data_IF_191286655306
#
_entry.id   IF_191286655306
#
_cell.length_a   1.000
_cell.length_b   1.000
_cell.length_c   1.000
_cell.angle_alpha   90.00
_cell.angle_beta   90.00
_cell.angle_gamma   90.00
#
_symmetry.space_group_name_H-M   'P 1'
#
loop_
_entity.id
_entity.type
_entity.pdbx_description
1 polymer ?
#
# COMPACT_ATOMS: atom_id res chain seq x y z
N UNK A 1 12.63 -12.06 -3.44
CA UNK A 1 13.38 -12.54 -4.16
C UNK A 1 12.13 -12.95 -5.00
N UNK A 2 12.23 -12.57 -6.36
CA UNK A 2 11.39 -13.16 -7.33
C UNK A 2 11.95 -14.90 -7.78
N UNK A 3 10.60 -15.64 -7.65
CA UNK A 3 10.82 -16.46 -7.82
C UNK A 3 10.45 -17.34 -9.20
N UNK A 4 11.39 -17.09 -10.09
CA UNK A 4 10.99 -17.32 -11.62
C UNK A 4 10.34 -18.43 -12.06
N UNK A 5 11.06 -19.40 -11.43
CA UNK A 5 10.33 -20.99 -11.67
C UNK A 5 9.63 -21.53 -11.56
N UNK A 6 8.68 -20.92 -10.01
CA UNK A 6 6.92 -20.92 -10.04
C UNK A 6 6.43 -20.32 -10.88
N UNK A 7 7.12 -18.95 -11.26
CA UNK A 7 5.73 -18.15 -11.69
C UNK A 7 5.76 -18.91 -13.56
N UNK A 8 7.15 -19.38 -14.37
CA UNK A 8 7.33 -19.91 -15.35
C UNK A 8 6.45 -21.21 -15.35
N UNK A 9 6.35 -21.99 -13.68
CA UNK A 9 5.84 -23.85 -14.18
C UNK A 9 4.17 -23.26 -13.93
N UNK A 10 3.61 -22.27 -13.42
CA UNK A 10 2.39 -21.73 -13.21
C UNK A 10 1.77 -21.35 -14.35
N UNK A 11 2.33 -20.24 -14.97
CA UNK A 11 2.34 -20.07 -16.74
C UNK A 11 2.33 -21.03 -17.40
N UNK A 12 2.34 -22.40 -17.43
CA UNK A 12 2.61 -23.61 -18.22
C UNK A 12 1.44 -24.33 -17.90
N UNK A 13 1.29 -24.23 -16.48
CA UNK A 13 0.32 -25.02 -16.01
C UNK A 13 -1.01 -24.34 -16.52
N UNK A 14 -0.82 -23.01 -16.43
CA UNK A 14 -2.59 -22.42 -17.71
C UNK A 14 -2.37 -22.50 -18.36
N UNK A 15 -1.26 -22.79 -19.35
CA UNK A 15 -1.71 -23.17 -20.47
C UNK A 15 -2.05 -24.48 -21.32
N UNK A 16 -1.08 -25.62 -20.51
CA UNK A 16 -2.00 -26.65 -20.34
C UNK A 16 -3.24 -27.28 -20.20
N UNK A 17 -3.90 -25.97 -18.71
CA UNK A 17 -5.40 -26.44 -18.59
C UNK A 17 -6.00 -25.65 -19.75
N UNK A 18 -5.79 -24.58 -20.44
CA UNK A 18 -5.96 -24.08 -21.15
C UNK A 18 -6.43 -25.06 -22.08
N UNK A 19 -5.56 -25.60 -22.65
CA UNK A 19 -5.64 -27.06 -24.02
C UNK A 19 -6.50 -27.78 -23.56
N UNK A 20 -6.62 -28.54 -22.25
CA UNK A 20 -7.11 -29.97 -21.57
C UNK A 20 -8.94 -29.01 -21.83
N UNK A 21 -9.32 -27.84 -21.23
CA UNK A 21 -10.69 -26.92 -21.49
C UNK A 21 -11.08 -26.63 -22.66
N UNK A 22 -10.17 -26.43 -23.86
CA UNK A 22 -11.05 -26.37 -25.45
C UNK A 22 -10.88 -27.96 -25.38
N UNK A 23 -10.49 -28.94 -25.32
CA UNK A 23 -10.75 -30.21 -25.93
C UNK A 23 -11.66 -30.98 -24.98
N UNK A 24 -12.66 -30.58 -23.84
CA UNK A 24 -13.31 -31.19 -23.71
C UNK A 24 -15.01 -30.87 -24.38
N UNK A 25 -15.82 -32.32 -23.82
CA UNK A 25 -16.90 -32.43 -24.78
C UNK A 25 -16.90 -32.38 -26.52
N UNK A 26 -15.41 -32.94 -26.81
CA UNK A 26 -15.76 -32.93 -28.09
C UNK A 26 -14.98 -31.64 -29.02
N UNK A 27 -14.42 -30.92 -28.30
CA UNK A 27 -14.12 -29.40 -28.24
C UNK A 27 -15.28 -28.47 -28.17
N UNK A 28 -16.23 -28.83 -28.11
CA UNK A 28 -17.46 -27.81 -27.75
C UNK A 28 -16.65 -26.72 -27.29
N UNK A 29 -15.92 -26.55 -26.40
CA UNK A 29 -15.65 -25.58 -25.48
C UNK A 29 -14.11 -24.54 -26.36
N UNK A 30 -14.14 -24.81 -27.44
CA UNK A 30 -12.46 -24.97 -28.11
C UNK A 30 -12.64 -23.01 -28.52
N UNK A 31 -11.18 -22.60 -27.83
CA UNK A 31 -11.21 -21.75 -27.43
C UNK A 31 -12.14 -20.25 -27.15
N UNK A 32 -12.83 -20.95 -25.92
CA UNK A 32 -13.53 -20.01 -25.07
C UNK A 32 -12.60 -19.56 -23.85
N UNK A 33 -11.03 -20.41 -23.76
CA UNK A 33 -10.25 -20.07 -22.18
C UNK A 33 -9.12 -19.00 -23.47
N UNK A 34 -8.95 -19.16 -24.73
CA UNK A 34 -7.82 -18.07 -25.30
C UNK A 34 -8.10 -16.83 -24.92
N UNK A 35 -8.99 -16.52 -24.73
CA UNK A 35 -9.67 -15.20 -25.06
C UNK A 35 -9.16 -14.28 -23.44
N UNK A 36 -7.88 -13.67 -23.96
CA UNK A 36 -7.47 -12.40 -22.68
C UNK A 36 -8.62 -11.35 -22.70
N UNK A 37 -9.29 -11.27 -21.69
CA UNK A 37 -9.98 -10.37 -21.32
C UNK A 37 -9.46 -8.87 -21.32
N UNK A 38 -9.85 -7.91 -22.20
CA UNK A 38 -9.04 -6.89 -22.31
C UNK A 38 -8.21 -6.61 -22.71
N UNK A 39 -7.50 -7.69 -23.04
CA UNK A 39 -5.93 -7.61 -23.64
C UNK A 39 -5.14 -7.56 -22.52
N UNK A 40 -5.36 -7.43 -21.43
CA UNK A 40 -4.45 -7.05 -20.22
C UNK A 40 -3.68 -7.79 -20.32
N UNK A 41 -2.22 -6.86 -20.14
CA UNK A 41 -1.24 -7.92 -20.26
C UNK A 41 -0.65 -8.63 -18.73
N UNK A 42 -1.47 -8.57 -17.78
CA UNK A 42 -1.15 -9.31 -16.26
C UNK A 42 -1.81 -11.06 -16.98
N UNK A 43 -1.99 -11.44 -18.19
CA UNK A 43 -2.14 -12.68 -18.75
C UNK A 43 -1.33 -12.79 -19.78
N UNK A 44 -0.16 -12.18 -19.57
CA UNK A 44 0.96 -12.84 -20.46
C UNK A 44 2.13 -12.99 -19.76
N UNK A 45 3.31 -14.15 -20.47
CA UNK A 45 4.17 -14.28 -19.31
C UNK A 45 4.77 -13.72 -18.90
N UNK A 46 4.96 -13.07 -17.83
CA UNK A 46 6.05 -12.17 -17.13
C UNK A 46 7.77 -12.37 -17.85
N UNK A 47 7.96 -11.02 -18.19
CA UNK A 47 8.92 -10.85 -18.72
C UNK A 47 10.00 -10.93 -17.88
N UNK A 48 11.22 -11.61 -18.03
CA UNK A 48 12.42 -11.27 -17.24
C UNK A 48 13.01 -10.39 -17.75
N UNK A 49 12.69 -9.17 -17.33
CA UNK A 49 13.41 -7.48 -17.24
C UNK A 49 14.86 -7.99 -16.71
N UNK A 50 15.93 -7.92 -17.41
CA UNK A 50 17.14 -8.08 -16.65
C UNK A 50 17.29 -6.73 -15.16
N UNK A 51 17.92 -6.88 -14.76
CA UNK A 51 18.02 -6.32 -13.63
C UNK A 51 18.67 -4.62 -13.90
N UNK A 52 17.62 -3.87 -14.19
CA UNK A 52 17.82 -2.53 -14.57
C UNK A 52 17.62 -1.77 -13.17
N UNK A 53 19.32 -1.20 -12.94
CA UNK A 53 19.54 -0.87 -11.94
C UNK A 53 19.11 -1.79 -10.35
N UNK A 54 20.30 -1.43 -9.00
CA UNK A 54 20.20 -1.87 -8.32
C UNK A 54 18.85 -2.01 -7.72
N UNK A 55 17.63 -2.55 -6.76
CA UNK A 55 16.64 -2.42 -6.35
C UNK A 55 17.40 -1.54 -4.66
N UNK A 56 16.98 -0.37 -4.94
CA UNK A 56 17.57 0.32 -3.69
C UNK A 56 17.15 -0.42 -2.66
N UNK A 57 18.26 -0.65 -1.95
CA UNK A 57 18.63 -1.50 -1.19
C UNK A 57 17.42 -1.10 0.31
N UNK A 58 16.52 -2.92 0.60
CA UNK A 58 15.66 -2.18 1.13
C UNK A 58 15.59 -1.55 2.58
N UNK A 59 15.26 -0.51 2.11
CA UNK A 59 15.57 0.62 3.39
C UNK A 59 14.49 0.05 4.33
N UNK A 60 15.45 0.03 5.44
CA UNK A 60 14.80 -0.83 6.75
C UNK A 60 13.71 0.31 7.52
N UNK A 61 13.00 0.40 8.03
CA UNK A 61 11.77 1.06 8.76
C UNK A 61 12.74 0.95 10.28
N UNK A 62 12.46 2.36 10.64
CA UNK A 62 12.94 2.08 11.89
C UNK A 62 11.89 2.09 12.77
N UNK A 63 10.60 2.51 12.64
CA UNK A 63 9.35 1.84 13.18
C UNK A 63 8.41 1.33 12.16
N UNK A 64 7.85 0.68 12.60
CA UNK A 64 6.57 0.02 12.07
C UNK A 64 5.10 -0.26 12.70
N UNK A 65 4.08 0.00 12.46
CA UNK A 65 3.14 -0.43 12.96
C UNK A 65 1.78 -0.76 12.46
N UNK A 66 0.78 -1.60 12.67
CA UNK A 66 -0.49 -1.55 12.11
C UNK A 66 -1.06 -0.77 12.78
N UNK A 67 -2.23 -0.31 11.40
CA UNK A 67 -3.27 0.93 11.83
C UNK A 67 -3.67 0.58 13.32
N UNK A 68 -4.26 -0.85 13.61
CA UNK A 68 -4.64 -1.60 14.89
C UNK A 68 -4.12 -1.20 16.26
N UNK A 69 -2.77 -1.04 16.02
CA UNK A 69 -1.29 -1.25 17.09
C UNK A 69 -1.09 -0.07 17.83
N UNK A 70 -2.13 1.49 17.33
CA UNK A 70 -1.88 3.03 17.87
C UNK A 70 -2.44 2.70 19.39
N UNK A 71 -1.36 3.73 19.97
CA UNK A 71 -1.26 3.61 21.34
C UNK A 71 -2.44 4.33 22.28
N UNK A 72 -3.37 5.64 21.10
CA UNK A 72 -4.55 6.09 21.38
C UNK A 72 -4.86 6.32 20.33
N UNK A 73 -6.73 6.54 20.45
CA UNK A 73 -7.05 7.07 19.84
C UNK A 73 -8.42 6.02 19.41
N UNK A 74 -9.44 6.16 18.91
CA UNK A 74 -10.70 5.33 18.35
C UNK A 74 -10.75 4.90 17.64
N UNK A 75 -10.57 3.39 16.86
CA UNK A 75 -10.82 2.65 15.64
C UNK A 75 -11.34 1.46 15.51
N UNK A 76 -12.53 1.54 14.57
CA UNK A 76 -13.18 0.07 14.28
C UNK A 76 -11.81 -0.83 13.85
N UNK A 77 -11.52 -2.07 14.66
CA UNK A 77 -10.42 -3.19 13.94
C UNK A 77 -10.96 -3.43 12.75
N UNK A 78 -10.91 -3.78 12.22
CA UNK A 78 -11.50 -4.54 10.53
C UNK A 78 -10.58 -6.11 10.62
N UNK A 79 -10.97 -7.25 10.95
CA UNK A 79 -10.29 -8.25 10.99
C UNK A 79 -10.45 -8.99 9.88
N UNK A 80 -9.30 -9.35 9.32
CA UNK A 80 -9.26 -10.24 7.91
C UNK A 80 -9.04 -9.07 6.61
N UNK A 81 -8.67 -8.01 7.06
CA UNK A 81 -7.81 -7.20 5.96
C UNK A 81 -6.84 -6.88 6.42
N UNK A 82 -6.06 -5.52 5.23
CA UNK A 82 -4.88 -5.63 5.30
C UNK A 82 -3.69 -6.48 5.49
N UNK A 83 -2.27 -6.21 5.50
CA UNK A 83 -1.26 -6.74 5.35
C UNK A 83 -1.07 -7.86 6.18
N UNK A 84 -1.50 -7.70 7.24
CA UNK A 84 -1.44 -8.52 8.64
C UNK A 84 -2.57 -8.91 9.00
N UNK A 85 -3.44 -9.08 8.20
CA UNK A 85 -5.10 -9.30 8.64
C UNK A 85 -5.44 -8.90 9.63
N UNK A 86 -5.36 -7.29 9.70
CA UNK A 86 -5.72 -6.47 10.76
C UNK A 86 -5.93 -5.29 10.19
N UNK A 87 -6.51 -3.81 9.81
CA UNK A 87 -6.23 -2.78 9.39
C UNK A 87 -7.52 -1.92 10.51
N UNK A 88 -7.27 -0.83 10.52
CA UNK A 88 -7.73 0.28 11.50
C UNK A 88 -8.88 1.34 10.84
N UNK A 89 -10.11 0.70 11.19
CA UNK A 89 -11.16 2.41 10.36
C UNK A 89 -11.35 3.67 11.36
N UNK A 90 -10.81 4.50 10.92
CA UNK A 90 -10.77 6.19 11.10
C UNK A 90 -12.16 6.10 11.21
N UNK A 91 -12.98 6.65 12.23
CA UNK A 91 -13.83 7.69 12.23
C UNK A 91 -13.56 8.92 11.63
N UNK A 92 -14.03 9.96 10.83
CA UNK A 92 -14.51 11.44 10.30
C UNK A 92 -14.51 12.04 12.05
N UNK A 93 -13.02 12.88 11.85
CA UNK A 93 -12.50 13.46 13.20
C UNK A 93 -12.13 12.68 14.23
N UNK A 94 -11.60 11.44 14.12
CA UNK A 94 -11.23 10.72 14.95
C UNK A 94 -9.67 10.88 14.18
N UNK A 95 -8.54 10.71 15.75
CA UNK A 95 -7.25 10.29 15.11
C UNK A 95 -7.01 9.17 15.74
N UNK A 96 -5.66 8.39 15.00
CA UNK A 96 -4.82 7.73 16.07
C UNK A 96 -3.33 8.09 16.33
N UNK A 97 -3.14 7.81 17.16
CA UNK A 97 -1.57 8.31 18.11
C UNK A 97 -0.84 7.09 18.22
N UNK A 98 0.82 7.37 17.47
CA UNK A 98 1.84 6.38 17.06
C UNK A 98 2.99 6.98 17.91
N UNK A 99 3.94 6.58 19.13
CA UNK A 99 4.79 6.98 19.86
C UNK A 99 5.93 6.20 19.50
N UNK A 100 6.69 6.84 19.01
CA UNK A 100 8.24 6.47 19.16
C UNK A 100 9.54 7.14 19.67
N UNK A 101 10.58 6.29 19.86
CA UNK A 101 11.24 6.89 20.37
C UNK A 101 12.20 8.17 19.56
N UNK A 102 13.68 8.45 20.13
CA UNK A 102 14.79 9.35 19.66
C UNK A 102 15.09 8.85 18.72
N UNK A 103 14.82 9.77 17.08
CA UNK A 103 16.03 9.39 15.92
C UNK A 103 16.73 10.82 16.30
N UNK A 104 17.42 9.75 15.17
CA UNK A 104 19.14 10.49 15.20
C UNK A 104 19.29 11.81 13.68
N UNK A 105 17.91 11.50 13.26
CA UNK A 105 17.88 12.49 12.30
C UNK A 105 16.89 13.52 12.22
N UNK A 106 17.01 15.06 11.24
CA UNK A 106 16.36 16.22 11.48
C UNK A 106 14.67 15.77 10.66
N UNK A 107 14.82 14.82 10.07
CA UNK A 107 13.69 14.30 9.47
C UNK A 107 13.54 13.06 9.20
N UNK A 108 12.20 12.64 9.20
CA UNK A 108 11.65 11.23 9.02
C UNK A 108 10.65 11.60 7.49
N UNK A 109 10.65 10.23 6.89
CA UNK A 109 9.76 10.07 6.00
C UNK A 109 8.78 8.86 6.35
N UNK A 110 7.64 9.10 6.11
CA UNK A 110 6.51 8.60 7.06
C UNK A 110 5.15 7.89 5.26
N UNK A 111 5.55 6.30 5.90
CA UNK A 111 4.79 5.56 4.94
C UNK A 111 3.47 5.12 5.37
N UNK A 112 2.80 5.69 4.71
CA UNK A 112 1.33 5.97 5.15
C UNK A 112 0.61 4.70 4.45
N UNK A 113 0.07 3.31 4.78
CA UNK A 113 -0.97 2.32 3.55
C UNK A 113 -1.89 2.46 4.20
N UNK A 114 -3.07 2.44 3.66
CA UNK A 114 -4.61 2.21 3.61
C UNK A 114 -5.22 1.36 2.64
N UNK A 115 -6.31 0.88 2.54
CA UNK A 115 -6.81 0.05 2.22
C UNK A 115 -7.75 1.05 0.87
N UNK A 116 -7.22 0.57 -0.31
CA UNK A 116 -7.98 1.33 -1.00
C UNK A 116 -9.57 1.64 -1.60
N UNK A 117 -10.09 1.64 -0.19
CA UNK A 117 -11.85 1.55 -0.73
C UNK A 117 -12.49 2.69 -1.51
N UNK A 118 -13.80 2.28 -1.19
CA UNK A 118 -14.62 3.51 -1.90
C UNK A 118 -15.07 4.70 -1.02
N UNK A 119 -14.67 6.21 -1.61
CA UNK A 119 -15.00 6.94 -0.80
C UNK A 119 -16.91 6.54 -0.21
N UNK A 120 -17.25 7.16 1.17
CA UNK A 120 -18.96 7.56 1.23
C UNK A 120 -19.15 9.08 0.39
N UNK A 121 -18.42 9.71 0.28
CA UNK A 121 -18.31 11.21 -0.13
C UNK A 121 -17.49 11.33 -1.54
N UNK A 122 -17.88 12.08 -2.20
CA UNK A 122 -16.65 12.77 -3.00
C UNK A 122 -16.18 11.62 -3.47
N UNK A 123 -14.73 12.04 -4.38
CA UNK A 123 -13.94 10.88 -5.23
C UNK A 123 -12.68 11.28 -4.29
N UNK A 124 -12.37 11.14 -3.48
CA UNK A 124 -10.86 11.14 -2.71
C UNK A 124 -11.57 10.76 -1.06
N UNK A 125 -10.71 10.32 -0.25
CA UNK A 125 -10.75 9.97 1.16
C UNK A 125 -9.40 10.62 1.38
N UNK A 126 -9.44 11.43 2.54
CA UNK A 126 -8.70 12.33 3.07
C UNK A 126 -8.53 11.98 4.54
N UNK A 127 -6.75 12.36 4.86
CA UNK A 127 -6.39 12.43 6.43
C UNK A 127 -5.68 13.68 6.61
N UNK A 128 -4.95 13.65 7.81
CA UNK A 128 -4.26 14.54 8.23
C UNK A 128 -3.10 14.10 9.08
N UNK A 129 -2.00 14.74 8.98
CA UNK A 129 -0.92 13.48 10.04
C UNK A 129 -0.14 15.22 10.14
N UNK A 130 0.37 15.06 11.50
CA UNK A 130 0.99 15.85 12.33
C UNK A 130 1.93 15.38 13.53
N UNK A 131 3.31 15.29 13.38
CA UNK A 131 4.55 15.13 14.23
C UNK A 131 4.42 16.12 15.41
N UNK A 132 4.42 15.84 16.74
CA UNK A 132 4.64 16.21 17.95
C UNK A 132 4.38 17.11 18.23
N UNK A 133 2.66 17.72 17.29
CA UNK A 133 1.83 18.78 17.67
C UNK A 133 1.88 19.92 16.23
N UNK A 134 3.03 19.62 15.91
CA UNK A 134 2.97 20.47 14.38
C UNK A 134 1.61 20.52 13.24
N UNK A 135 1.59 21.76 12.63
CA UNK A 135 0.52 21.70 11.98
C UNK A 135 0.20 20.81 10.79
N UNK A 136 -0.95 20.13 10.96
CA UNK A 136 -0.74 19.23 10.22
C UNK A 136 -1.38 19.13 9.04
N UNK A 137 -0.51 18.16 8.01
CA UNK A 137 -0.29 17.91 6.54
C UNK A 137 -1.52 17.65 6.39
N UNK A 138 -2.31 18.00 5.31
CA UNK A 138 -3.25 17.13 4.72
C UNK A 138 -3.25 16.17 3.66
N UNK A 139 -3.39 15.01 3.59
CA UNK A 139 -3.29 13.90 2.76
C UNK A 139 -4.22 13.46 2.02
N UNK A 140 -4.44 13.25 0.81
CA UNK A 140 -5.36 12.79 -0.02
C UNK A 140 -5.19 11.03 -1.16
N UNK A 141 -5.99 10.30 -1.11
CA UNK A 141 -5.68 9.47 -2.23
C UNK A 141 -7.12 9.45 -3.01
N UNK A 142 -7.19 9.11 -4.19
CA UNK A 142 -7.52 9.29 -5.15
C UNK A 142 -8.86 7.69 -5.14
N UNK A 143 -9.63 7.89 -5.03
CA UNK A 143 -10.92 6.39 -4.54
C UNK A 143 -11.75 6.81 -5.87
N UNK A 144 -12.08 7.54 -6.76
CA UNK A 144 -12.97 7.33 -7.53
C UNK A 144 -12.78 6.40 -8.51
N UNK A 145 -13.65 5.34 -8.40
CA UNK A 145 -13.63 4.23 -9.81
C UNK A 145 -13.74 4.45 -11.01
N UNK A 146 -12.35 3.78 -11.51
CA UNK A 146 -11.66 3.99 -12.79
C UNK A 146 -10.81 5.14 -12.75
N UNK A 147 -10.46 5.39 -12.17
CA UNK A 147 -8.93 6.47 -11.98
C UNK A 147 -8.36 5.64 -12.21
N UNK A 148 -6.92 6.08 -13.01
CA UNK A 148 -5.77 5.40 -12.80
C UNK A 148 -5.09 4.98 -11.29
N UNK A 149 -4.86 6.46 -10.68
CA UNK A 149 -4.51 6.18 -9.22
C UNK A 149 -5.37 4.69 -8.73
N UNK A 150 -6.73 4.65 -8.77
CA UNK A 150 -7.40 3.82 -7.74
C UNK A 150 -7.23 2.01 -8.55
N UNK A 151 -6.69 2.03 -9.94
CA UNK A 151 -6.44 1.50 -10.40
C UNK A 151 -5.68 0.72 -10.10
N UNK A 152 -4.37 1.17 -9.58
CA UNK A 152 -3.28 1.33 -8.86
C UNK A 152 -3.22 0.43 -7.79
N UNK A 153 -3.72 1.03 -7.25
CA UNK A 153 -4.08 0.93 -5.73
C UNK A 153 -4.87 -0.38 -5.39
N UNK A 154 -5.97 -0.50 -6.27
CA UNK A 154 -6.40 -1.80 -6.19
C UNK A 154 -6.05 -3.29 -6.53
N UNK A 155 -5.31 -2.87 -7.90
CA UNK A 155 -4.18 -3.89 -7.84
C UNK A 155 -2.83 -4.45 -6.92
N UNK A 156 -2.65 -3.46 -6.26
CA UNK A 156 -1.84 -3.41 -5.17
C UNK A 156 -1.75 -3.80 -3.85
N UNK A 157 -3.54 -3.94 -3.83
CA UNK A 157 -4.16 -4.02 -2.37
C UNK A 157 -3.65 -2.78 -1.59
N UNK A 158 -3.22 -1.91 -1.75
CA UNK A 158 -3.07 -0.86 -0.55
C UNK A 158 -2.86 0.44 -1.75
N UNK A 159 -3.14 1.85 -0.65
CA UNK A 159 -3.33 2.73 -1.25
C UNK A 159 -1.66 3.49 -0.15
N UNK A 160 -0.77 4.02 -0.78
CA UNK A 160 0.59 4.24 -0.23
C UNK A 160 0.79 5.96 -0.55
N UNK A 161 1.16 7.02 0.47
CA UNK A 161 1.04 8.38 0.50
C UNK A 161 2.29 7.96 1.67
N UNK A 162 3.57 8.57 0.92
CA UNK A 162 4.75 9.27 1.71
C UNK A 162 4.93 10.64 2.01
N UNK A 163 5.51 11.01 3.06
CA UNK A 163 5.27 12.60 3.43
C UNK A 163 6.72 12.49 4.36
N UNK A 164 7.75 13.67 4.38
CA UNK A 164 8.57 13.97 4.91
C UNK A 164 8.43 14.64 6.04
N UNK A 165 8.63 15.14 7.28
CA UNK A 165 8.02 15.52 8.11
C UNK A 165 9.55 16.07 9.23
N UNK A 166 9.51 17.07 9.48
CA UNK A 166 10.42 17.22 10.65
C UNK A 166 10.60 16.85 11.99
N UNK A 167 11.78 16.59 12.60
CA UNK A 167 11.76 15.80 13.65
C UNK A 167 12.43 17.04 14.46
N UNK A 168 11.77 17.24 15.57
CA UNK A 168 12.60 18.31 16.97
C UNK A 168 13.36 17.24 17.63
N UNK A 169 14.50 18.03 18.38
CA UNK A 169 15.43 16.72 19.30
C UNK A 169 14.73 16.28 20.74
N UNK A 170 13.43 16.32 20.26
CA UNK A 170 13.15 15.30 21.93
C UNK A 170 13.17 14.21 21.46
N UNK A 171 13.21 13.66 23.02
CA UNK A 171 13.61 11.73 23.23
C UNK A 171 12.74 11.30 22.78
N UNK A 172 11.33 11.53 22.74
CA UNK A 172 9.94 10.41 22.20
C UNK A 172 9.02 11.84 22.00
N UNK A 173 8.57 11.12 20.55
CA UNK A 173 7.57 11.45 19.51
C UNK A 173 6.16 10.99 19.09
N UNK A 174 5.22 11.53 18.96
CA UNK A 174 3.84 11.40 18.25
C UNK A 174 3.67 11.63 17.30
N UNK A 175 3.35 10.60 16.38
CA UNK A 175 2.52 11.08 15.23
C UNK A 175 1.00 10.78 15.15
N UNK A 176 0.42 11.82 15.07
CA UNK A 176 -1.00 11.73 14.85
C UNK A 176 -1.39 11.69 13.44
N UNK A 177 -2.53 10.60 12.92
CA UNK A 177 -3.04 10.64 11.51
C UNK A 177 -4.53 10.70 12.06
N UNK A 178 -5.20 11.90 11.92
CA UNK A 178 -6.47 12.19 11.78
C UNK A 178 -7.54 12.11 10.24
N UNK A 179 -8.17 11.36 10.53
CA UNK A 179 -9.32 10.89 9.37
C UNK A 179 -10.16 12.36 9.12
N UNK A 180 -10.35 12.87 8.10
CA UNK A 180 -10.98 14.04 7.79
C UNK A 180 -12.40 13.67 6.66
N UNK A 181 -12.41 12.35 6.55
CA UNK A 181 -13.46 11.91 5.64
C UNK A 181 -14.05 10.44 6.32
N UNK A 182 -15.17 10.07 6.05
CA UNK A 182 -15.64 8.51 6.66
C UNK A 182 -14.83 7.70 5.63
N UNK A 183 -14.47 6.51 5.78
CA UNK A 183 -13.94 5.51 5.34
C UNK A 183 -12.52 5.27 5.55
N UNK A 184 -11.66 5.89 5.96
CA UNK A 184 -10.22 6.11 5.85
C UNK A 184 -9.44 5.19 6.87
N UNK A 185 -9.29 4.03 6.50
CA UNK A 185 -8.94 2.48 6.83
C UNK A 185 -7.26 2.49 7.02
N UNK A 186 -6.89 2.98 8.06
CA UNK A 186 -5.32 2.70 7.80
C UNK A 186 -4.82 1.17 8.45
N UNK A 187 -4.26 0.38 7.43
CA UNK A 187 -3.40 -0.59 7.65
C UNK A 187 -1.76 -0.74 8.35
N UNK A 188 -1.23 -0.19 7.80
CA UNK A 188 0.19 0.32 8.30
C UNK A 188 1.07 1.87 8.06
N UNK A 189 1.66 2.01 9.22
CA UNK A 189 2.69 3.38 9.48
C UNK A 189 3.98 2.82 9.55
N UNK A 190 4.86 2.94 8.75
CA UNK A 190 6.45 2.78 8.51
C UNK A 190 7.22 4.57 8.44
N UNK A 191 8.28 4.08 9.63
CA UNK A 191 8.85 5.34 9.61
C UNK A 191 10.37 5.10 9.12
N UNK A 192 10.71 6.17 8.28
CA UNK A 192 12.56 5.75 7.40
C UNK A 192 12.94 7.26 8.27
N UNK A 193 14.45 7.04 8.77
CA UNK A 193 15.13 8.16 8.83
C UNK A 193 15.63 8.26 7.51
N UNK A 194 15.73 9.93 7.26
CA UNK A 194 16.21 10.50 5.67
C UNK A 194 17.27 10.80 6.06
N UNK A 195 18.84 10.62 5.28
CA UNK A 195 19.98 11.15 5.63
C UNK A 195 20.24 12.24 4.58
N UNK A 196 20.34 13.38 5.10
CA UNK A 196 20.52 14.22 3.94
C UNK A 196 22.06 13.87 2.87
N UNK A 197 22.77 12.93 3.45
CA UNK A 197 23.90 12.81 3.00
C UNK A 197 23.50 11.60 1.32
N UNK A 198 22.84 12.42 0.52
CA UNK A 198 22.55 12.16 -1.10
C UNK A 198 22.78 13.00 -1.95
N UNK A 199 22.90 14.36 -1.57
CA UNK A 199 23.30 15.12 -2.66
C UNK A 199 25.05 15.20 -2.97
N UNK A 200 25.06 14.98 -4.13
CA UNK A 200 26.80 15.04 -4.38
C UNK A 200 27.52 13.88 -4.77
N UNK A 201 28.04 14.30 -6.45
CA UNK A 201 28.56 13.79 -7.31
C UNK A 201 27.74 12.65 -8.28
#
# INVERSE_FOLDING_TARGET
>A
KADWEKSDAAYDSIAALTQHYNSLENGKWNRMMDFKPRKLPVFNRVERKAATAPMTADRKAVCQWNGAEAKKGNAIVCEGLGYEGKAAEIRKGDALTFSFGNLKTDSVEVDIRLLPNHPVQDDKLRFSVSLDGAEPEVVAYETKGRSEEWKENVLRNQAIRKIVLPVTGKKSHQLVIKALDEGVILDQVMLYEVNRNGSGI
#
